data_IF_044713825087
#
_entry.id   IF_044713825087
#
_cell.length_a   1.000
_cell.length_b   1.000
_cell.length_c   1.000
_cell.angle_alpha   90.00
_cell.angle_beta   90.00
_cell.angle_gamma   90.00
#
_symmetry.space_group_name_H-M   'P 1'
#
loop_
_entity.id
_entity.type
_entity.pdbx_description
1 polymer ?
#
# COMPACT_ATOMS: atom_id res chain seq x y z
N UNK A 1 -34.90 38.01 -76.38
CA UNK A 1 -34.25 36.94 -75.72
C UNK A 1 -33.90 37.26 -74.60
N UNK A 2 -34.65 37.05 -73.33
CA UNK A 2 -34.11 37.12 -72.05
C UNK A 2 -33.78 36.02 -71.41
N UNK A 3 -32.60 35.84 -70.99
CA UNK A 3 -32.19 34.95 -69.92
C UNK A 3 -32.71 35.09 -68.59
N UNK A 4 -33.43 33.82 -67.84
CA UNK A 4 -33.51 34.29 -66.52
C UNK A 4 -32.49 33.75 -65.59
N UNK A 5 -31.97 34.24 -64.76
CA UNK A 5 -31.62 33.92 -63.70
C UNK A 5 -31.79 33.12 -62.53
N UNK A 6 -31.67 32.28 -62.47
CA UNK A 6 -32.18 30.88 -60.76
C UNK A 6 -30.95 31.79 -59.73
N UNK A 7 -31.45 32.16 -58.97
CA UNK A 7 -30.81 32.56 -57.48
C UNK A 7 -31.22 30.88 -56.44
N UNK A 8 -30.40 29.93 -56.69
CA UNK A 8 -30.65 29.03 -55.22
C UNK A 8 -30.01 30.22 -54.16
N UNK A 9 -30.70 29.82 -53.37
CA UNK A 9 -30.21 29.97 -52.04
C UNK A 9 -30.08 28.69 -51.16
N UNK A 10 -28.62 28.52 -50.67
CA UNK A 10 -28.08 27.11 -49.45
C UNK A 10 -28.77 27.35 -48.05
N UNK A 11 -29.75 26.90 -47.60
CA UNK A 11 -29.70 27.34 -46.57
C UNK A 11 -28.63 26.36 -45.42
N UNK A 12 -27.86 26.52 -44.82
CA UNK A 12 -26.49 26.10 -43.64
C UNK A 12 -27.53 25.99 -43.08
N UNK A 13 -27.62 24.52 -42.67
CA UNK A 13 -27.81 24.19 -41.23
C UNK A 13 -26.52 25.00 -40.26
N UNK A 14 -26.53 25.27 -38.99
CA UNK A 14 -25.72 25.35 -38.27
C UNK A 14 -25.90 24.47 -37.02
N UNK A 15 -24.99 23.31 -37.03
CA UNK A 15 -25.44 22.34 -35.52
C UNK A 15 -24.68 22.95 -34.95
N UNK A 16 -24.86 22.93 -33.99
CA UNK A 16 -24.24 23.85 -32.33
C UNK A 16 -23.78 22.55 -31.86
N UNK A 17 -23.08 21.71 -31.71
CA UNK A 17 -22.69 20.47 -31.00
C UNK A 17 -22.43 21.44 -29.37
N UNK A 18 -23.74 21.06 -28.55
CA UNK A 18 -23.35 21.41 -27.19
C UNK A 18 -22.60 20.28 -26.81
N UNK A 19 -21.06 20.68 -26.68
CA UNK A 19 -19.68 20.02 -25.67
C UNK A 19 -20.56 20.07 -24.28
N UNK A 20 -21.30 18.83 -23.83
CA UNK A 20 -21.51 18.80 -22.85
C UNK A 20 -20.01 18.30 -21.98
N UNK A 21 -18.82 18.66 -21.37
CA UNK A 21 -17.98 18.55 -20.64
C UNK A 21 -18.65 17.68 -19.44
N UNK A 22 -18.50 16.25 -19.09
CA UNK A 22 -19.14 15.84 -18.24
C UNK A 22 -17.70 16.10 -16.94
N UNK A 23 -18.27 16.48 -16.38
CA UNK A 23 -17.83 16.98 -14.78
C UNK A 23 -17.47 15.71 -13.99
N UNK A 24 -16.13 15.48 -13.77
CA UNK A 24 -15.77 13.64 -12.89
C UNK A 24 -16.51 13.95 -12.32
N UNK A 25 -17.51 12.86 -11.33
CA UNK A 25 -18.17 12.50 -10.46
C UNK A 25 -16.65 12.60 -9.70
N UNK A 26 -17.12 13.56 -8.72
CA UNK A 26 -16.03 14.04 -6.95
C UNK A 26 -16.49 12.13 -6.40
N UNK A 27 -15.92 11.64 -6.17
CA UNK A 27 -16.01 10.01 -5.70
C UNK A 27 -16.70 11.04 -4.46
N UNK A 28 -17.79 10.39 -3.88
CA UNK A 28 -18.48 10.58 -2.78
C UNK A 28 -17.59 10.14 -1.53
N UNK A 29 -17.55 10.41 -0.69
CA UNK A 29 -16.88 10.04 0.89
C UNK A 29 -17.51 9.13 1.30
N UNK A 30 -17.65 7.76 1.91
CA UNK A 30 -18.48 7.07 2.35
C UNK A 30 -18.31 6.30 3.72
N UNK A 31 -19.01 6.23 4.53
CA UNK A 31 -18.99 5.81 5.79
C UNK A 31 -17.58 4.54 6.13
N UNK A 32 -16.61 4.95 6.97
CA UNK A 32 -15.54 3.98 7.54
C UNK A 32 -16.00 2.63 7.57
N UNK A 33 -17.21 3.13 8.19
CA UNK A 33 -18.09 1.95 8.98
C UNK A 33 -19.06 0.90 7.87
N UNK A 34 -18.49 1.14 6.90
CA UNK A 34 -18.99 0.03 5.85
C UNK A 34 -17.95 -0.55 5.21
N UNK A 35 -16.72 -0.76 5.92
CA UNK A 35 -15.77 -1.54 5.58
C UNK A 35 -16.14 -2.80 6.53
N UNK A 36 -16.05 -3.85 6.32
CA UNK A 36 -15.87 -4.92 7.04
C UNK A 36 -14.49 -5.53 8.04
N UNK A 37 -13.49 -5.41 7.09
CA UNK A 37 -12.35 -5.60 7.40
C UNK A 37 -11.34 -4.67 6.77
N UNK A 38 -10.20 -4.17 7.36
CA UNK A 38 -8.76 -3.47 7.15
C UNK A 38 -7.75 -4.22 7.05
N UNK A 39 -7.28 -4.81 5.83
CA UNK A 39 -6.49 -5.97 6.20
C UNK A 39 -4.72 -4.93 6.02
N UNK A 40 -4.66 -3.87 5.65
CA UNK A 40 -3.52 -3.23 5.17
C UNK A 40 -3.75 -1.65 5.25
N UNK A 41 -2.97 -1.17 5.97
CA UNK A 41 -2.45 0.70 6.40
C UNK A 41 -1.07 1.06 5.36
N UNK A 42 -1.15 1.88 4.85
CA UNK A 42 0.21 1.98 4.07
C UNK A 42 -0.42 3.61 3.65
N UNK A 43 1.36 4.19 4.24
CA UNK A 43 1.17 5.87 3.62
C UNK A 43 1.57 5.66 2.17
N UNK A 44 1.08 6.55 1.21
CA UNK A 44 1.31 6.89 0.03
C UNK A 44 1.33 8.38 -0.54
N UNK A 45 2.54 8.90 -0.67
CA UNK A 45 2.63 10.07 -1.34
C UNK A 45 1.96 10.89 0.28
N UNK A 46 1.29 11.57 0.32
CA UNK A 46 0.35 12.29 1.66
C UNK A 46 -0.68 12.08 1.84
N UNK A 47 -1.43 10.52 1.47
CA UNK A 47 -2.09 10.16 2.11
C UNK A 47 -2.05 9.02 2.15
N UNK A 48 -3.54 8.55 3.33
CA UNK A 48 -2.81 7.12 3.85
C UNK A 48 -3.74 6.20 3.12
N UNK A 49 -3.90 4.60 2.82
CA UNK A 49 -4.67 3.93 2.42
C UNK A 49 -4.53 2.81 2.51
N UNK A 50 -5.71 2.06 2.39
CA UNK A 50 -6.34 1.22 3.28
C UNK A 50 -6.61 -0.25 2.37
N UNK A 51 -6.50 -1.37 2.69
CA UNK A 51 -6.64 -2.58 1.78
C UNK A 51 -7.45 -3.19 2.52
N UNK A 52 -8.74 -3.04 2.07
CA UNK A 52 -9.85 -3.83 2.53
C UNK A 52 -10.71 -5.02 1.79
N UNK A 53 -11.58 -5.40 3.00
CA UNK A 53 -12.46 -6.60 1.92
C UNK A 53 -12.94 -6.47 0.39
N UNK A 54 -13.49 -4.70 0.66
CA UNK A 54 -14.12 -4.07 -0.42
C UNK A 54 -13.10 -2.97 -1.30
N UNK A 55 -12.13 -3.42 -1.03
CA UNK A 55 -11.10 -3.11 -2.35
C UNK A 55 -10.12 -1.75 -1.79
N UNK A 56 -9.54 -0.99 -2.55
CA UNK A 56 -8.48 0.01 -1.57
C UNK A 56 -9.44 1.30 -1.86
N UNK A 57 -9.06 1.94 -0.62
CA UNK A 57 -9.50 3.02 0.00
C UNK A 57 -8.70 4.16 0.33
N UNK A 58 -8.99 5.43 -0.09
CA UNK A 58 -8.20 6.44 0.86
C UNK A 58 -8.70 6.68 1.66
N UNK A 59 -8.37 6.58 3.22
CA UNK A 59 -8.98 7.37 4.39
C UNK A 59 -8.41 8.79 4.43
N UNK A 60 -10.01 9.35 4.93
CA UNK A 60 -10.32 10.70 4.93
C UNK A 60 -10.30 10.94 6.37
N UNK A 61 -10.97 10.98 7.31
CA UNK A 61 -10.82 10.44 8.60
C UNK A 61 -11.26 9.81 9.23
N UNK A 62 -11.34 10.11 10.51
CA UNK A 62 -11.94 8.95 11.45
C UNK A 62 -13.39 8.13 11.19
N UNK A 63 -13.96 9.33 10.25
CA UNK A 63 -15.98 8.78 9.64
C UNK A 63 -15.99 8.38 8.19
N UNK A 64 -14.72 8.96 7.58
CA UNK A 64 -14.91 9.50 6.24
C UNK A 64 -13.61 8.40 5.47
N UNK A 65 -14.32 7.43 4.78
CA UNK A 65 -13.06 6.74 3.25
C UNK A 65 -13.73 7.25 2.24
N UNK A 66 -12.75 6.88 0.79
CA UNK A 66 -12.97 7.06 -0.57
C UNK A 66 -12.59 6.14 -1.29
N UNK A 67 -13.16 5.12 -2.53
CA UNK A 67 -12.75 4.22 -2.88
C UNK A 67 -11.63 5.40 -3.86
N UNK A 68 -10.81 4.33 -4.50
CA UNK A 68 -9.48 4.49 -5.21
C UNK A 68 -9.22 3.99 -6.65
N UNK A 69 -10.76 3.07 -6.63
CA UNK A 69 -10.56 2.23 -8.15
C UNK A 69 -11.97 1.48 -8.19
N UNK A 70 -12.47 1.33 -9.44
CA UNK A 70 -13.58 0.59 -9.52
C UNK A 70 -13.65 -0.61 -9.21
N UNK A 71 -12.36 -1.53 -9.17
CA UNK A 71 -12.01 -2.48 -8.72
C UNK A 71 -12.47 -3.30 -7.45
N UNK A 72 -13.56 -4.13 -7.21
CA UNK A 72 -13.85 -4.64 -6.12
C UNK A 72 -13.10 -5.95 -5.76
N UNK A 73 -11.87 -6.05 -5.09
CA UNK A 73 -11.68 -7.56 -4.71
C UNK A 73 -10.90 -7.15 -3.52
N UNK A 74 -10.72 -8.34 -2.47
CA UNK A 74 -10.25 -8.23 -0.76
C UNK A 74 -8.98 -7.92 -1.25
N UNK A 75 -8.15 -6.93 -0.63
CA UNK A 75 -7.19 -6.82 -0.82
C UNK A 75 -6.62 -7.41 0.83
N UNK A 76 -5.89 -8.33 0.65
CA UNK A 76 -5.08 -9.07 1.66
C UNK A 76 -3.79 -8.12 2.22
N UNK A 77 -3.13 -8.29 1.26
CA UNK A 77 -1.42 -7.60 0.84
C UNK A 77 -0.89 -6.49 0.17
N UNK A 78 -1.01 -5.18 0.40
CA UNK A 78 -0.60 -3.90 0.43
C UNK A 78 0.75 -3.37 0.24
N UNK A 79 1.18 -3.42 -0.99
CA UNK A 79 3.05 -2.79 -0.71
C UNK A 79 2.96 -1.76 -1.72
N UNK A 80 3.68 -0.56 -1.21
CA UNK A 80 3.87 0.60 -2.18
C UNK A 80 5.29 0.82 -2.69
N UNK A 81 5.70 1.21 -3.44
CA UNK A 81 6.79 2.05 -3.71
C UNK A 81 6.76 2.86 -4.60
N UNK A 82 7.39 4.39 -4.80
CA UNK A 82 7.18 4.81 -5.28
C UNK A 82 4.97 5.38 -5.43
N UNK A 83 5.31 5.26 -7.15
CA UNK A 83 3.78 5.73 -6.99
C UNK A 83 3.06 4.28 -7.90
N UNK A 84 3.65 2.78 -7.42
CA UNK A 84 3.28 2.02 -7.59
C UNK A 84 2.80 1.14 -6.65
N UNK A 85 1.68 0.43 -6.61
CA UNK A 85 0.60 -0.28 -5.63
C UNK A 85 1.10 -1.52 -6.22
N UNK A 86 1.37 -2.50 -5.18
CA UNK A 86 1.00 -3.97 -5.57
C UNK A 86 0.37 -4.33 -4.48
N UNK A 87 -0.40 -5.74 -4.90
CA UNK A 87 -2.01 -6.19 -4.17
C UNK A 87 -1.88 -7.59 -4.71
N UNK A 88 -2.47 -8.36 -3.43
CA UNK A 88 -3.02 -9.62 -3.56
C UNK A 88 -3.94 -10.08 -2.23
N UNK A 89 -4.78 -10.92 -2.45
CA UNK A 89 -5.90 -11.42 -2.03
C UNK A 89 -7.27 -12.37 -2.98
N UNK A 90 -8.31 -11.85 -2.56
CA UNK A 90 -9.54 -12.70 -3.38
C UNK A 90 -10.14 -11.66 -4.36
N UNK A 91 -11.01 -12.70 -5.28
CA UNK A 91 -11.30 -11.59 -6.37
C UNK A 91 -12.61 -11.43 -5.53
N UNK A 92 -13.06 -10.60 -5.76
CA UNK A 92 -14.68 -9.50 -4.70
C UNK A 92 -15.55 -10.29 -5.76
N UNK A 93 -16.86 -9.74 -5.33
CA UNK A 93 -18.70 -10.37 -5.85
C UNK A 93 -18.11 -9.77 -7.68
N UNK A 94 -18.46 -11.16 -8.59
CA UNK A 94 -18.62 -10.37 -9.84
C UNK A 94 -17.00 -10.14 -10.46
N UNK A 95 -16.29 -10.39 -9.45
CA UNK A 95 -14.95 -10.17 -10.46
C UNK A 95 -14.49 -11.18 -11.55
N UNK A 96 -13.58 -11.01 -12.85
CA UNK A 96 -13.14 -12.00 -13.22
C UNK A 96 -11.60 -12.35 -12.98
N UNK A 97 -11.49 -12.11 -11.64
CA UNK A 97 -10.04 -12.13 -11.57
C UNK A 97 -9.84 -13.67 -10.67
N UNK A 98 -8.83 -14.47 -11.36
CA UNK A 98 -9.10 -16.02 -10.24
C UNK A 98 -8.38 -15.89 -8.78
N UNK A 99 -9.12 -17.08 -8.52
CA UNK A 99 -8.88 -17.30 -6.93
C UNK A 99 -7.56 -18.01 -6.87
N UNK A 100 -6.59 -17.60 -5.74
CA UNK A 100 -6.92 -16.20 -5.49
C UNK A 100 -6.29 -15.28 -6.26
N UNK A 101 -6.13 -14.09 -6.38
CA UNK A 101 -5.55 -13.27 -7.76
C UNK A 101 -4.41 -13.04 -7.36
N UNK A 102 -3.31 -13.88 -7.03
CA UNK A 102 -1.94 -13.78 -7.14
C UNK A 102 -1.45 -12.53 -7.17
N UNK A 103 -0.45 -12.17 -7.90
CA UNK A 103 -0.12 -10.39 -7.46
C UNK A 103 -0.49 -9.43 -8.81
N UNK A 104 -1.19 -8.73 -8.22
CA UNK A 104 -1.99 -6.93 -9.15
C UNK A 104 -0.76 -6.08 -8.89
N UNK A 105 -0.42 -5.09 -9.56
CA UNK A 105 0.07 -3.72 -9.90
C UNK A 105 -1.14 -2.84 -10.61
N UNK A 106 -0.77 -2.06 -9.44
CA UNK A 106 -1.13 -0.58 -10.13
C UNK A 106 -0.33 0.44 -10.31
N UNK A 107 -0.14 1.48 -11.25
CA UNK A 107 0.24 2.73 -11.69
C UNK A 107 -0.32 3.98 -11.92
N UNK A 108 -1.72 3.90 -11.56
CA UNK A 108 -2.56 5.07 -11.59
C UNK A 108 -3.43 4.87 -10.58
N UNK A 109 -2.49 5.14 -8.91
CA UNK A 109 -3.54 4.74 -7.65
C UNK A 109 -4.43 4.55 -7.70
N UNK A 110 -4.48 2.87 -8.17
CA UNK A 110 -5.31 2.04 -8.09
C UNK A 110 -6.76 2.26 -8.85
N UNK A 111 -6.44 2.73 -9.62
CA UNK A 111 -7.99 3.18 -10.58
C UNK A 111 -7.83 2.12 -11.53
N UNK A 112 -6.74 1.10 -11.92
CA UNK A 112 -6.62 0.03 -12.90
C UNK A 112 -6.02 -1.22 -12.23
N UNK A 113 -5.88 -2.13 -12.08
CA UNK A 113 -4.52 -3.34 -12.21
C UNK A 113 -4.27 -4.47 -13.17
N UNK A 114 -3.17 -4.56 -13.33
CA UNK A 114 -2.43 -5.45 -14.19
C UNK A 114 -2.24 -6.24 -13.53
N UNK A 115 -2.56 -7.97 -14.17
CA UNK A 115 -1.49 -9.01 -13.36
C UNK A 115 -0.10 -9.08 -13.70
N UNK A 116 0.12 -9.27 -12.49
CA UNK A 116 1.84 -9.99 -12.85
C UNK A 116 2.30 -11.48 -12.14
N UNK A 117 1.77 -12.18 -12.34
CA UNK A 117 1.40 -13.42 -12.11
C UNK A 117 1.04 -13.97 -10.77
N UNK A 118 1.35 -15.59 -10.64
CA UNK A 118 0.83 -16.28 -9.46
C UNK A 118 -0.65 -16.28 -9.67
N UNK A 119 -1.57 -15.93 -10.43
CA UNK A 119 -2.98 -15.69 -10.46
C UNK A 119 -3.30 -17.48 -10.14
N UNK A 120 -3.99 -17.66 -9.01
CA UNK A 120 -4.78 -19.29 -9.09
C UNK A 120 -3.71 -20.15 -8.13
N UNK A 121 -2.37 -19.33 -7.80
CA UNK A 121 -1.40 -19.86 -7.17
C UNK A 121 -1.02 -19.23 -5.62
N UNK A 122 -1.36 -18.15 -5.46
CA UNK A 122 -0.45 -17.26 -4.20
C UNK A 122 -1.32 -16.23 -3.44
N UNK A 123 -1.89 -16.46 -2.43
CA UNK A 123 -2.28 -15.26 -1.52
C UNK A 123 -1.72 -14.56 -0.42
N UNK A 124 -0.98 -13.16 -0.83
CA UNK A 124 -0.01 -12.43 -0.38
C UNK A 124 -0.97 -12.27 0.90
N UNK A 125 -1.08 -12.60 2.22
CA UNK A 125 -1.37 -11.79 3.49
C UNK A 125 -0.25 -10.92 4.16
N UNK A 126 1.17 -10.58 3.90
CA UNK A 126 2.38 -9.80 3.64
C UNK A 126 2.66 -9.46 2.43
N UNK A 127 2.87 -8.70 2.24
CA UNK A 127 3.36 -8.01 1.13
C UNK A 127 4.47 -6.91 1.07
N UNK A 128 5.52 -6.75 1.01
CA UNK A 128 6.64 -5.55 0.79
C UNK A 128 7.32 -5.52 -0.21
N UNK A 129 7.47 -3.72 -0.39
CA UNK A 129 7.97 -4.13 -1.69
C UNK A 129 9.21 -2.83 -1.73
N UNK A 130 10.71 -2.89 -2.56
CA UNK A 130 11.58 -1.68 -2.79
C UNK A 130 12.51 -1.74 -3.83
N UNK A 131 12.26 -1.04 -4.04
CA UNK A 131 12.96 -1.39 -6.01
C UNK A 131 12.27 -2.48 -6.78
N UNK A 132 12.93 -3.53 -6.81
CA UNK A 132 13.33 -4.60 -7.57
C UNK A 132 12.92 -5.68 -6.36
N UNK A 133 13.38 -5.79 -5.22
CA UNK A 133 13.09 -6.57 -4.40
C UNK A 133 11.99 -6.39 -3.31
N UNK A 134 11.19 -7.84 -3.43
CA UNK A 134 10.10 -7.97 -2.91
C UNK A 134 9.96 -9.37 -2.11
N UNK A 135 8.81 -8.95 -0.98
CA UNK A 135 8.78 -9.99 -0.11
C UNK A 135 6.94 -10.24 0.20
N UNK A 136 6.45 -11.50 -0.35
CA UNK A 136 5.36 -11.61 0.16
C UNK A 136 4.93 -13.25 0.97
N UNK A 137 4.39 -12.91 2.16
CA UNK A 137 3.38 -14.20 2.59
C UNK A 137 2.87 -14.88 1.78
N UNK A 138 2.40 -16.10 1.67
CA UNK A 138 1.57 -16.60 1.28
C UNK A 138 0.59 -17.39 2.05
N UNK A 139 -0.68 -16.92 2.59
CA UNK A 139 -0.96 -17.43 3.11
C UNK A 139 -1.38 -18.97 3.60
N UNK A 140 -1.17 -19.71 1.64
CA UNK A 140 -1.95 -20.71 1.76
C UNK A 140 -0.77 -21.87 1.88
N UNK A 141 0.16 -21.54 1.53
CA UNK A 141 1.55 -22.71 1.93
C UNK A 141 2.05 -22.06 3.17
N UNK A 142 1.80 -20.85 3.87
CA UNK A 142 2.38 -20.07 4.94
C UNK A 142 4.39 -20.17 4.79
N UNK A 143 4.77 -19.89 3.10
CA UNK A 143 5.99 -19.44 2.91
C UNK A 143 6.27 -18.09 2.75
N UNK A 144 7.17 -17.67 3.22
CA UNK A 144 7.92 -16.50 2.89
C UNK A 144 8.46 -16.74 1.09
N UNK A 145 8.39 -16.00 0.47
CA UNK A 145 8.42 -16.05 -1.26
C UNK A 145 9.39 -14.38 -1.37
N UNK A 146 10.33 -14.46 -2.20
CA UNK A 146 11.24 -13.56 -2.16
C UNK A 146 11.57 -13.49 -3.78
N UNK A 147 11.18 -12.18 -4.16
CA UNK A 147 11.40 -11.68 -5.79
C UNK A 147 12.68 -11.09 -5.86
N UNK A 148 13.50 -10.78 -6.87
CA UNK A 148 14.18 -9.40 -6.74
C UNK A 148 14.10 -8.98 -8.28
N UNK A 149 13.23 -8.92 -9.24
CA UNK A 149 12.66 -8.57 -10.36
C UNK A 149 11.45 -7.90 -10.71
N UNK A 150 11.10 -7.02 -9.06
CA UNK A 150 9.66 -6.43 -9.31
C UNK A 150 8.50 -6.91 -9.30
N UNK A 151 8.78 -9.25 -8.71
CA UNK A 151 7.39 -9.72 -8.71
C UNK A 151 7.60 -10.52 -10.06
N UNK A 152 8.27 -10.22 -11.01
CA UNK A 152 7.62 -11.22 -12.42
C UNK A 152 8.52 -12.88 -12.17
N UNK A 153 9.22 -12.97 -11.26
CA UNK A 153 9.55 -14.29 -10.53
C UNK A 153 9.99 -14.20 -9.18
N UNK A 154 9.60 -15.39 -8.75
CA UNK A 154 9.80 -15.82 -7.09
C UNK A 154 10.35 -17.18 -6.83
N UNK A 155 11.23 -16.89 -5.57
CA UNK A 155 11.75 -18.01 -4.81
C UNK A 155 10.85 -18.52 -3.58
N UNK A 156 10.70 -19.43 -3.07
CA UNK A 156 10.88 -19.48 -1.70
C UNK A 156 11.82 -19.66 -0.46
N UNK A 157 11.78 -18.73 0.38
CA UNK A 157 12.82 -18.93 1.74
C UNK A 157 12.08 -20.17 2.46
N UNK A 158 11.29 -20.89 2.21
CA UNK A 158 10.74 -21.71 3.26
C UNK A 158 9.22 -20.97 3.82
N UNK A 159 9.06 -21.95 5.18
CA UNK A 159 8.65 -21.10 5.94
C UNK A 159 8.69 -19.97 6.75
N UNK A 160 7.05 -19.09 6.58
CA UNK A 160 7.58 -17.81 7.60
C UNK A 160 7.23 -17.65 9.00
N UNK A 161 8.38 -17.59 9.35
CA UNK A 161 8.65 -16.99 10.81
C UNK A 161 8.55 -15.29 11.26
N UNK A 162 7.98 -14.82 10.71
CA UNK A 162 7.80 -13.27 10.70
C UNK A 162 6.92 -12.50 10.94
N UNK A 163 6.14 -11.45 11.62
CA UNK A 163 5.30 -11.09 11.59
C UNK A 163 5.76 -9.65 10.91
N UNK A 164 6.55 -9.08 10.62
CA UNK A 164 6.50 -7.62 9.70
C UNK A 164 7.82 -7.83 9.25
N UNK A 165 7.94 -7.26 7.91
CA UNK A 165 9.50 -7.18 7.26
C UNK A 165 9.62 -5.58 6.55
N UNK A 166 10.57 -5.24 6.69
CA UNK A 166 10.68 -3.90 6.17
C UNK A 166 11.87 -3.93 4.99
N UNK A 167 12.09 -3.29 3.85
CA UNK A 167 12.97 -3.21 2.58
C UNK A 167 13.83 -1.82 2.89
N UNK A 168 15.23 -2.12 2.39
CA UNK A 168 16.21 -1.33 2.71
C UNK A 168 16.23 -1.02 1.31
N UNK A 169 16.14 -0.30 0.44
CA UNK A 169 16.28 0.41 -0.96
C UNK A 169 17.58 0.71 -1.20
N UNK A 170 18.55 1.31 -0.45
CA UNK A 170 19.73 1.76 -0.53
C UNK A 170 21.10 0.59 -0.91
N UNK A 171 20.52 -0.74 -0.29
CA UNK A 171 21.85 -1.88 0.25
C UNK A 171 21.01 -3.12 -0.52
N UNK A 172 20.37 -3.29 -1.67
CA UNK A 172 19.99 -4.31 -2.31
C UNK A 172 19.87 -5.92 -1.59
N UNK A 173 18.61 -6.34 -1.49
CA UNK A 173 18.45 -7.16 -0.62
C UNK A 173 18.63 -7.24 1.16
N UNK A 174 19.14 -6.10 1.42
CA UNK A 174 19.12 -5.90 2.92
C UNK A 174 17.92 -5.94 3.18
N UNK A 175 17.06 -6.55 4.48
CA UNK A 175 15.37 -6.27 5.20
C UNK A 175 16.36 -6.21 6.33
N UNK A 176 14.58 -6.05 7.44
CA UNK A 176 14.43 -6.57 8.18
C UNK A 176 13.27 -6.98 8.76
N UNK A 177 12.91 -8.16 9.86
CA UNK A 177 11.70 -8.46 9.91
C UNK A 177 11.52 -8.86 11.50
N UNK A 178 10.65 -8.72 11.70
CA UNK A 178 10.03 -8.60 13.33
C UNK A 178 10.02 -10.15 13.02
N UNK A 179 10.49 -11.11 14.92
CA UNK A 179 10.01 -12.36 15.42
C UNK A 179 10.08 -12.27 16.49
N UNK A 180 8.74 -12.65 16.63
CA UNK A 180 8.11 -12.79 18.09
C UNK A 180 8.20 -11.36 19.21
N UNK A 181 8.74 -10.05 17.76
CA UNK A 181 9.11 -8.44 18.43
C UNK A 181 10.73 -8.45 18.67
N UNK A 182 11.16 -9.41 18.47
CA UNK A 182 13.17 -9.31 18.05
C UNK A 182 13.00 -8.73 16.61
N UNK A 183 13.82 -7.77 16.68
CA UNK A 183 14.89 -7.59 15.15
C UNK A 183 15.63 -8.36 14.59
N UNK A 184 14.96 -8.84 13.48
CA UNK A 184 15.86 -9.86 12.67
C UNK A 184 16.75 -9.08 11.24
N UNK A 185 18.35 -9.31 11.12
CA UNK A 185 18.33 -8.44 9.73
C UNK A 185 18.97 -9.60 9.05
N UNK A 186 18.56 -9.16 7.52
CA UNK A 186 19.34 -10.28 6.70
C UNK A 186 20.09 -9.52 5.38
N UNK A 187 20.79 -10.24 4.84
CA UNK A 187 22.00 -9.34 4.07
C UNK A 187 21.68 -10.19 2.69
N UNK A 188 20.89 -11.27 2.62
CA UNK A 188 20.75 -12.13 1.24
C UNK A 188 19.68 -12.82 1.30
N UNK A 189 17.88 -11.42 1.60
CA UNK A 189 17.24 -12.50 1.55
C UNK A 189 16.97 -13.29 2.04
N UNK A 190 17.35 -13.17 3.36
CA UNK A 190 16.87 -14.44 4.81
C UNK A 190 17.35 -15.66 4.39
N UNK A 191 18.42 -15.65 3.59
CA UNK A 191 19.50 -17.07 3.63
C UNK A 191 20.21 -16.98 4.70
N UNK A 192 20.76 -15.54 5.40
CA UNK A 192 21.45 -15.40 6.26
C UNK A 192 20.92 -14.78 7.18
N UNK A 193 20.70 -14.80 8.40
CA UNK A 193 20.17 -14.38 9.46
C UNK A 193 20.79 -13.69 10.73
N UNK A 194 21.00 -12.53 11.35
CA UNK A 194 21.25 -11.83 12.31
C UNK A 194 20.32 -11.26 13.24
N UNK A 195 20.51 -12.01 14.49
CA UNK A 195 19.36 -11.19 15.44
C UNK A 195 20.26 -9.15 15.65
N UNK A 196 19.51 -8.65 15.76
CA UNK A 196 19.83 -7.44 16.08
C UNK A 196 19.30 -7.31 17.70
N UNK A 197 20.40 -6.68 18.56
CA UNK A 197 19.94 -7.07 19.84
C UNK A 197 19.24 -5.55 19.95
N UNK A 198 18.24 -5.55 20.71
CA UNK A 198 17.23 -4.50 21.46
C UNK A 198 16.83 -4.81 22.58
N UNK A 199 16.07 -3.79 23.67
CA UNK A 199 15.31 -4.10 24.91
C UNK A 199 14.18 -4.04 24.36
N UNK A 200 13.65 -3.42 23.29
CA UNK A 200 12.55 -3.29 22.94
C UNK A 200 12.04 -4.58 22.37
N UNK A 201 10.48 -4.47 22.46
CA UNK A 201 10.06 -5.29 21.61
C UNK A 201 8.86 -4.95 20.68
N UNK A 202 9.13 -4.84 19.76
CA UNK A 202 8.60 -4.59 18.41
C UNK A 202 7.23 -5.11 17.90
N UNK A 203 6.62 -3.90 17.26
CA UNK A 203 5.25 -4.46 17.07
C UNK A 203 5.09 -4.45 15.26
N UNK A 204 5.49 -3.41 14.87
CA UNK A 204 5.57 -2.66 13.43
C UNK A 204 6.92 -2.00 12.96
N UNK A 205 7.36 -2.27 12.09
CA UNK A 205 8.63 -1.84 11.11
C UNK A 205 8.16 -1.14 9.84
N UNK A 206 8.83 -0.25 9.62
CA UNK A 206 9.18 0.40 8.54
C UNK A 206 10.16 0.92 7.95
N UNK A 207 10.73 1.37 6.98
CA UNK A 207 12.38 1.49 6.51
C UNK A 207 12.50 2.35 5.06
N UNK A 208 12.23 3.69 5.31
CA UNK A 208 12.79 4.33 3.82
C UNK A 208 13.70 4.98 3.81
N UNK A 209 14.87 5.12 2.84
CA UNK A 209 16.05 5.56 3.28
C UNK A 209 16.62 4.93 4.45
N UNK A 210 17.28 6.52 5.20
CA UNK A 210 18.00 6.57 6.08
C UNK A 210 16.97 6.58 7.54
N UNK A 211 15.44 6.50 7.13
CA UNK A 211 14.55 6.17 8.45
C UNK A 211 14.03 5.28 8.36
N UNK A 212 14.60 4.78 9.53
CA UNK A 212 14.09 3.63 10.18
C UNK A 212 13.06 3.62 11.20
N UNK A 213 11.58 3.03 11.69
CA UNK A 213 10.82 3.33 11.89
C UNK A 213 10.30 2.22 12.71
N UNK A 214 9.82 1.86 14.37
CA UNK A 214 9.22 0.84 14.76
C UNK A 214 8.64 1.32 15.74
N UNK A 215 7.64 0.16 16.18
CA UNK A 215 6.88 0.61 17.36
C UNK A 215 6.77 -0.30 18.59
N UNK A 216 6.54 0.21 19.59
CA UNK A 216 6.88 -0.44 20.61
C UNK A 216 6.08 -0.23 21.56
N UNK A 217 4.86 -0.98 22.26
CA UNK A 217 3.63 -0.45 23.37
C UNK A 217 2.91 0.86 22.70
N UNK A 218 3.10 2.01 23.49
CA UNK A 218 2.29 3.13 22.92
C UNK A 218 3.32 4.41 21.86
N UNK A 219 4.33 3.52 21.81
CA UNK A 219 5.33 4.34 21.58
C UNK A 219 6.06 4.28 20.15
N UNK A 220 6.56 5.28 19.06
CA UNK A 220 6.76 4.78 18.39
C UNK A 220 8.75 5.55 18.24
N UNK A 221 9.53 4.38 17.90
CA UNK A 221 10.91 5.10 17.90
C UNK A 221 11.44 5.27 16.65
N UNK A 222 12.20 6.32 16.25
CA UNK A 222 13.50 5.79 15.32
C UNK A 222 14.81 5.18 15.41
N UNK A 223 15.23 4.85 14.14
CA UNK A 223 16.76 4.52 14.11
C UNK A 223 17.43 5.11 13.29
N UNK A 224 18.66 5.38 13.44
CA UNK A 224 19.42 6.00 11.99
C UNK A 224 20.62 4.42 11.68
N UNK A 225 20.82 4.06 12.85
CA UNK A 225 22.13 3.09 12.42
C UNK A 225 21.50 1.46 12.11
N UNK A 226 20.37 1.06 12.07
CA UNK A 226 19.55 0.13 11.04
C UNK A 226 19.16 -0.79 12.60
N UNK A 227 18.58 -0.13 13.51
CA UNK A 227 18.18 -1.19 14.37
C UNK A 227 19.05 -1.07 15.70
N UNK A 228 20.29 -0.45 15.91
CA UNK A 228 21.09 -0.80 16.57
C UNK A 228 20.87 -0.25 17.68
N UNK A 229 20.44 1.50 17.72
CA UNK A 229 20.07 1.85 18.47
C UNK A 229 18.79 2.95 17.73
N UNK A 230 17.79 3.16 19.60
CA UNK A 230 16.47 3.36 19.00
C UNK A 230 16.47 4.92 19.87
N UNK A 231 15.54 5.76 19.25
CA UNK A 231 15.47 7.01 19.77
C UNK A 231 14.03 7.28 20.11
N UNK A 232 13.00 7.34 20.76
CA UNK A 232 11.64 7.52 21.00
C UNK A 232 11.14 9.17 20.09
N UNK A 233 10.26 8.65 19.61
CA UNK A 233 9.78 9.78 18.10
C UNK A 233 8.46 10.80 19.30
N UNK A 234 7.92 9.44 19.52
CA UNK A 234 6.04 10.20 20.09
C UNK A 234 5.88 9.01 20.82
N UNK A 235 5.02 9.03 21.32
CA UNK A 235 3.94 8.24 22.63
C UNK A 235 2.56 8.85 22.12
N UNK A 236 1.57 7.50 22.42
CA UNK A 236 0.35 7.30 21.35
C UNK A 236 -0.66 7.20 22.74
N UNK A 237 -1.99 7.53 22.41
CA UNK A 237 -2.81 7.28 23.39
C UNK A 237 -2.99 5.29 23.93
N UNK A 238 -2.87 4.96 22.71
CA UNK A 238 -2.91 3.60 22.77
C UNK A 238 -1.74 2.74 22.17
N UNK A 239 -1.90 1.52 22.56
CA UNK A 239 -1.16 0.42 21.84
C UNK A 239 -0.78 0.82 20.09
N UNK A 240 0.41 0.78 19.73
CA UNK A 240 0.21 1.42 18.15
C UNK A 240 0.51 -0.13 17.29
N UNK A 241 -0.11 -0.47 16.64
CA UNK A 241 -0.28 -1.44 16.05
C UNK A 241 0.38 -1.71 14.74
N UNK A 242 0.65 -0.55 13.91
CA UNK A 242 1.61 -0.37 13.02
C UNK A 242 1.68 0.90 12.70
N UNK A 243 3.07 1.00 11.44
CA UNK A 243 4.20 2.54 11.32
C UNK A 243 3.82 1.96 9.88
N UNK A 244 3.82 3.29 9.30
CA UNK A 244 3.83 2.94 7.44
C UNK A 244 4.17 5.08 7.26
N UNK A 245 5.41 5.06 6.45
CA UNK A 245 6.19 6.24 6.06
C UNK A 245 5.74 6.00 4.66
N UNK A 246 6.14 7.70 3.60
CA UNK A 246 6.19 7.64 2.84
C UNK A 246 7.32 9.01 2.59
N UNK A 247 7.77 9.49 1.50
CA UNK A 247 8.57 10.59 1.75
C UNK A 247 7.79 12.22 2.48
N UNK A 248 6.70 12.22 2.19
CA UNK A 248 5.95 13.41 3.10
C UNK A 248 5.39 13.22 3.72
N UNK A 249 5.00 11.86 4.83
CA UNK A 249 4.26 11.34 5.96
C UNK A 249 4.43 10.20 6.56
N UNK A 250 4.37 10.43 7.86
CA UNK A 250 4.87 9.20 8.78
C UNK A 250 3.02 8.76 9.35
N UNK A 251 2.48 7.56 8.82
CA UNK A 251 0.70 7.33 9.39
C UNK A 251 1.10 6.35 10.76
N UNK A 252 0.75 6.32 12.01
CA UNK A 252 0.80 5.50 13.09
C UNK A 252 -0.47 5.13 12.97
N UNK A 253 -1.13 3.33 13.23
CA UNK A 253 -2.48 3.06 13.77
C UNK A 253 -1.79 2.65 15.21
N UNK A 254 -2.74 3.64 16.01
CA UNK A 254 -3.09 3.51 17.77
C UNK A 254 -4.39 2.89 18.38
N UNK A 255 -4.56 1.75 18.66
CA UNK A 255 -6.12 1.37 19.19
C UNK A 255 -7.01 1.49 17.38
N UNK A 256 -7.77 2.12 17.49
CA UNK A 256 -8.89 2.62 16.63
C UNK A 256 -8.74 3.71 15.57
N UNK A 257 -7.49 4.29 15.77
CA UNK A 257 -7.06 5.72 15.17
C UNK A 257 -6.12 5.73 14.45
N UNK A 258 -6.29 6.81 13.59
CA UNK A 258 -5.10 6.87 12.95
C UNK A 258 -4.13 8.20 12.95
N UNK A 259 -3.08 8.51 13.25
CA UNK A 259 -2.22 9.74 13.42
C UNK A 259 -1.59 9.77 12.11
N UNK A 260 -1.51 10.96 12.21
CA UNK A 260 -0.43 11.39 10.39
C UNK A 260 0.34 11.96 11.27
N UNK A 261 1.73 12.40 11.07
CA UNK A 261 2.60 13.34 10.70
C UNK A 261 3.02 13.93 9.40
N UNK A 262 3.29 15.05 9.14
CA UNK A 262 3.66 15.58 7.57
C UNK A 262 4.84 16.65 8.02
N UNK A 263 5.67 16.34 9.44
CA UNK A 263 6.98 17.34 9.46
C UNK A 263 7.86 15.97 9.92
N UNK A 264 8.40 14.51 9.57
CA UNK A 264 9.36 13.92 9.90
C UNK A 264 8.82 13.41 11.12
N UNK A 265 7.89 13.66 12.02
CA UNK A 265 7.31 13.01 13.33
C UNK A 265 7.58 14.15 14.57
N UNK A 266 8.00 15.29 14.09
CA UNK A 266 7.98 16.76 15.40
C UNK A 266 6.30 16.35 16.08
N UNK A 267 5.68 16.20 15.34
CA UNK A 267 4.03 16.39 16.05
C UNK A 267 3.13 15.11 14.79
N UNK A 268 2.19 14.33 15.79
CA UNK A 268 1.30 13.68 15.27
C UNK A 268 -0.16 14.61 15.15
N UNK A 269 -0.96 14.36 14.12
CA UNK A 269 -2.48 15.06 14.51
C UNK A 269 -3.17 13.80 14.17
N UNK A 270 -4.37 13.62 14.79
CA UNK A 270 -5.43 12.04 15.00
C UNK A 270 -6.22 12.78 13.54
N UNK A 271 -6.18 11.69 12.28
CA UNK A 271 -7.01 12.00 11.48
C UNK A 271 -8.80 11.92 11.05
#
# INVERSE_FOLDING_TARGET
MRMSKKISAVLGLLFSSLLLSAVPASASGQSIGTLSHIHSVRAFGDEVILGTHEGLFRYVDAKTVQSMGPENFDIMGLAVFGKRLYASGHPGPGSELPEPVGLLLSTDSGKSWKKMGLQGEVDFHLLESAGNDMYGVDSGSGNLLYSKDAGKNWVSRGKNLFSDIAINLTKGGAALALREGKLISTQKSFTKMRAVDSTLTFTSIDWLGDSLLATAGKALYRSADRGVTWSKVSDFPESVSTVTQSSKIIAVVSGNSIFKSSNGGKTFKKM
#
